data_IF_871739327064
#
_entry.id   IF_871739327064
#
_cell.length_a   1.000
_cell.length_b   1.000
_cell.length_c   1.000
_cell.angle_alpha   90.00
_cell.angle_beta   90.00
_cell.angle_gamma   90.00
#
_symmetry.space_group_name_H-M   'P 1'
#
loop_
_entity.id
_entity.type
_entity.pdbx_description
1 polymer ?
#
# COMPACT_ATOMS: atom_id res chain seq x y z
N UNK A 1 -8.38 -20.92 33.04
CA UNK A 1 -9.28 -19.98 32.18
C UNK A 1 -10.40 -19.93 33.14
N UNK A 2 -11.26 -18.83 33.46
CA UNK A 2 -12.51 -18.65 34.41
C UNK A 2 -13.27 -19.09 33.17
N UNK A 3 -14.71 -20.03 33.98
CA UNK A 3 -16.05 -20.22 33.57
C UNK A 3 -16.72 -18.82 33.73
N UNK A 4 -16.75 -18.50 32.60
CA UNK A 4 -18.09 -17.31 32.44
C UNK A 4 -19.16 -17.48 33.00
N UNK A 5 -20.42 -17.00 34.04
CA UNK A 5 -21.47 -17.36 34.05
C UNK A 5 -22.61 -16.94 33.25
N UNK A 6 -23.67 -17.35 33.10
CA UNK A 6 -24.55 -17.12 31.97
C UNK A 6 -25.19 -15.38 31.82
N UNK A 7 -25.06 -15.09 33.12
CA UNK A 7 -25.14 -14.04 33.44
C UNK A 7 -24.43 -12.77 32.76
N UNK A 8 -23.07 -13.18 32.97
CA UNK A 8 -21.77 -12.78 32.24
C UNK A 8 -21.73 -12.48 30.93
N UNK A 9 -22.07 -13.87 30.37
CA UNK A 9 -22.79 -14.09 28.94
C UNK A 9 -23.28 -12.99 28.31
N UNK A 10 -24.34 -12.68 28.79
CA UNK A 10 -25.84 -11.88 28.24
C UNK A 10 -25.03 -10.34 28.84
N UNK A 11 -24.32 -10.09 29.15
CA UNK A 11 -23.96 -8.78 29.85
C UNK A 11 -22.86 -8.42 28.58
N UNK A 12 -21.71 -9.57 28.37
CA UNK A 12 -20.52 -8.83 27.26
C UNK A 12 -21.68 -8.87 25.84
N UNK A 13 -22.24 -9.96 25.51
CA UNK A 13 -22.95 -9.57 24.76
C UNK A 13 -23.45 -8.22 24.33
N UNK A 14 -24.35 -7.76 25.47
CA UNK A 14 -24.76 -6.53 25.17
C UNK A 14 -23.84 -5.07 25.13
N UNK A 15 -22.93 -5.13 25.74
CA UNK A 15 -21.18 -4.76 25.62
C UNK A 15 -20.62 -4.82 23.99
N UNK A 16 -21.02 -5.73 23.80
CA UNK A 16 -20.34 -5.51 22.38
C UNK A 16 -21.12 -4.99 21.23
N UNK A 17 -22.23 -5.20 21.47
CA UNK A 17 -23.68 -4.63 20.43
C UNK A 17 -23.26 -2.94 20.97
N UNK A 18 -22.76 -2.16 21.75
CA UNK A 18 -22.81 -1.28 21.98
C UNK A 18 -21.60 -0.93 21.64
N UNK A 19 -20.23 -1.17 21.75
CA UNK A 19 -19.18 -0.63 21.78
C UNK A 19 -18.42 -1.10 19.74
N UNK A 20 -19.20 -1.70 19.67
CA UNK A 20 -19.16 -2.04 17.97
C UNK A 20 -18.82 -1.02 17.02
N UNK A 21 -20.10 -0.17 17.20
CA UNK A 21 -20.23 0.89 16.55
C UNK A 21 -19.35 2.08 16.89
N UNK A 22 -18.76 1.66 17.82
CA UNK A 22 -17.68 3.12 18.56
C UNK A 22 -16.19 3.07 18.02
N UNK A 23 -16.01 1.47 17.58
CA UNK A 23 -14.51 1.21 17.01
C UNK A 23 -14.52 1.66 15.61
N UNK A 24 -14.10 2.79 15.12
CA UNK A 24 -13.80 3.27 13.68
C UNK A 24 -13.66 2.50 12.46
N UNK A 25 -13.92 2.46 11.69
CA UNK A 25 -13.74 1.45 10.79
C UNK A 25 -12.64 1.21 10.75
N UNK A 26 -11.75 -0.16 10.49
CA UNK A 26 -10.61 -0.43 9.80
C UNK A 26 -10.38 0.37 8.21
N UNK A 27 -8.90 1.08 8.93
CA UNK A 27 -8.55 2.11 7.55
C UNK A 27 -8.16 0.49 6.67
N UNK A 28 -8.71 0.62 5.42
CA UNK A 28 -8.77 0.26 4.21
C UNK A 28 -7.01 0.31 3.91
N UNK A 29 -6.39 -0.28 4.66
CA UNK A 29 -4.67 -0.37 3.94
C UNK A 29 -4.61 -0.57 2.61
N UNK A 30 -4.27 0.47 1.84
CA UNK A 30 -4.09 0.55 0.43
C UNK A 30 -2.80 0.09 0.75
N UNK A 31 -2.29 -1.13 0.20
CA UNK A 31 -0.95 -1.69 -0.06
C UNK A 31 -0.97 -0.88 -1.35
N UNK A 32 -0.82 0.57 -1.08
CA UNK A 32 0.10 1.17 -2.51
C UNK A 32 1.66 0.63 -2.67
N UNK A 33 1.93 -0.10 -3.72
CA UNK A 33 3.33 -0.53 -3.97
C UNK A 33 4.21 0.65 -4.11
N UNK A 34 5.14 0.40 -3.18
CA UNK A 34 6.06 1.98 -3.18
C UNK A 34 7.16 1.18 -4.40
N UNK A 35 7.25 1.72 -5.27
CA UNK A 35 8.71 1.29 -6.17
C UNK A 35 9.56 2.12 -5.49
N UNK A 36 10.91 2.12 -5.23
CA UNK A 36 12.02 2.25 -5.04
C UNK A 36 12.37 3.30 -5.91
N UNK A 37 11.81 3.57 -7.11
CA UNK A 37 12.44 4.91 -7.79
C UNK A 37 11.02 5.20 -8.65
N UNK A 38 11.54 6.73 -8.71
CA UNK A 38 9.64 7.30 -9.62
C UNK A 38 10.15 7.29 -10.67
N UNK A 39 8.88 7.18 -11.37
CA UNK A 39 8.58 7.29 -12.72
C UNK A 39 9.90 8.17 -13.44
N UNK A 40 10.07 9.14 -13.07
CA UNK A 40 10.73 10.46 -13.49
C UNK A 40 11.78 10.11 -13.61
N UNK A 41 12.64 9.45 -12.58
CA UNK A 41 14.00 8.77 -13.11
C UNK A 41 14.51 7.73 -13.94
N UNK A 42 13.85 7.17 -14.06
CA UNK A 42 12.91 5.98 -14.89
C UNK A 42 13.57 6.45 -16.45
N UNK A 43 12.87 7.62 -16.80
CA UNK A 43 13.15 8.16 -18.27
C UNK A 43 14.25 8.85 -18.07
N UNK A 44 14.75 9.43 -16.68
CA UNK A 44 15.96 10.17 -17.37
C UNK A 44 17.17 9.05 -17.38
N UNK A 45 16.84 7.81 -17.05
CA UNK A 45 17.78 6.41 -17.10
C UNK A 45 17.79 6.28 -18.54
N UNK A 46 16.66 6.21 -18.82
CA UNK A 46 16.27 5.42 -20.44
C UNK A 46 16.64 6.76 -21.45
N UNK A 47 16.68 7.99 -20.86
CA UNK A 47 17.35 8.97 -21.65
C UNK A 47 18.47 9.33 -21.86
N UNK A 48 19.28 8.53 -20.78
CA UNK A 48 20.97 8.45 -21.08
C UNK A 48 21.16 7.20 -21.88
N UNK A 49 20.60 6.22 -21.52
CA UNK A 49 20.93 4.90 -22.57
C UNK A 49 20.69 5.06 -24.07
N UNK A 50 19.42 6.26 -24.37
CA UNK A 50 19.04 5.85 -25.50
C UNK A 50 19.57 7.42 -26.31
N UNK A 51 20.13 7.79 -25.72
CA UNK A 51 21.19 9.10 -26.29
C UNK A 51 21.95 8.78 -26.43
N UNK A 52 23.12 7.95 -25.94
CA UNK A 52 24.20 7.31 -26.49
C UNK A 52 24.01 6.70 -27.89
N UNK A 53 22.88 5.54 -27.62
CA UNK A 53 22.66 4.63 -29.02
C UNK A 53 22.37 6.00 -30.60
N UNK A 54 21.60 6.79 -30.19
CA UNK A 54 21.16 7.94 -31.27
C UNK A 54 22.44 8.42 -31.49
N UNK A 55 23.30 9.06 -30.65
CA UNK A 55 24.54 9.78 -31.39
C UNK A 55 25.54 8.76 -31.98
N UNK A 56 25.24 7.59 -31.60
CA UNK A 56 26.28 6.58 -32.50
C UNK A 56 25.26 6.17 -33.87
N UNK A 57 24.50 5.92 -34.22
CA UNK A 57 23.46 5.97 -35.59
C UNK A 57 23.84 7.25 -36.24
N UNK A 58 23.70 8.57 -35.89
CA UNK A 58 24.09 9.34 -36.76
C UNK A 58 25.56 9.58 -37.08
N UNK A 59 26.56 9.45 -35.93
CA UNK A 59 27.86 8.70 -36.13
C UNK A 59 28.17 7.72 -37.76
N UNK A 60 27.27 6.65 -37.61
CA UNK A 60 27.19 5.66 -38.78
C UNK A 60 26.46 5.94 -39.53
N UNK A 61 25.52 7.17 -39.79
CA UNK A 61 24.74 7.33 -41.11
C UNK A 61 25.51 8.59 -42.10
N UNK A 62 26.24 9.23 -41.16
CA UNK A 62 26.88 11.01 -41.60
C UNK A 62 28.24 10.78 -41.41
#
# INVERSE_FOLDING_TARGET
>A
MALQTPRQRAANARFEKKNTNQWGKVKKVNNKTEYPVSKSWLFVLLFLVCGGAVLELIRLLF
#
